data_IF_896130120836
#
_entry.id   IF_896130120836
#
_cell.length_a   1.000
_cell.length_b   1.000
_cell.length_c   1.000
_cell.angle_alpha   90.00
_cell.angle_beta   90.00
_cell.angle_gamma   90.00
#
_symmetry.space_group_name_H-M   'P 1'
#
loop_
_entity.id
_entity.type
_entity.pdbx_description
1 polymer ?
#
# COMPACT_ATOMS: atom_id res chain seq x y z
N UNK A 1 21.83 12.20 28.49
CA UNK A 1 22.07 12.31 26.79
C UNK A 1 21.56 11.48 26.60
N UNK A 2 20.32 11.49 25.14
CA UNK A 2 20.35 10.01 24.47
C UNK A 2 21.34 10.91 23.57
N UNK A 3 22.69 9.76 23.10
CA UNK A 3 23.17 10.16 21.66
C UNK A 3 22.13 9.94 20.91
N UNK A 4 22.02 11.12 19.79
CA UNK A 4 20.95 10.85 19.04
C UNK A 4 22.06 10.22 18.35
N UNK A 5 21.44 9.26 17.42
CA UNK A 5 22.24 8.67 16.10
C UNK A 5 22.74 9.44 15.28
N UNK A 6 24.16 9.47 14.94
CA UNK A 6 24.20 10.44 13.45
C UNK A 6 23.71 10.73 12.44
N UNK A 7 23.16 11.18 12.33
CA UNK A 7 22.53 11.78 11.06
C UNK A 7 22.96 11.72 9.73
N UNK A 8 24.64 11.72 9.61
CA UNK A 8 25.36 11.13 8.88
C UNK A 8 25.29 10.08 8.31
N UNK A 9 25.80 9.21 9.69
CA UNK A 9 25.31 7.40 9.22
C UNK A 9 24.36 7.00 8.48
N UNK A 10 22.96 7.51 9.12
CA UNK A 10 22.07 7.07 8.48
C UNK A 10 21.42 7.49 6.57
N UNK A 11 22.20 8.91 6.41
CA UNK A 11 22.54 9.47 5.24
C UNK A 11 23.00 8.24 4.44
N UNK A 12 24.56 7.84 4.83
CA UNK A 12 25.08 6.85 4.22
C UNK A 12 24.61 5.40 3.92
N UNK A 13 23.71 4.86 5.58
CA UNK A 13 23.01 3.74 5.26
C UNK A 13 21.81 4.03 4.25
N UNK A 14 21.50 4.64 3.76
CA UNK A 14 20.10 5.04 2.61
C UNK A 14 21.11 4.93 1.63
N UNK A 15 22.25 5.84 1.60
CA UNK A 15 22.88 5.39 0.32
C UNK A 15 23.40 4.13 0.12
N UNK A 16 24.05 3.48 1.31
CA UNK A 16 24.32 2.38 0.55
C UNK A 16 23.52 1.26 0.35
N UNK A 17 22.00 1.06 1.10
CA UNK A 17 21.05 0.68 0.65
C UNK A 17 20.55 0.48 -0.46
N UNK A 18 20.61 1.57 -1.38
CA UNK A 18 20.19 2.03 -2.64
C UNK A 18 20.87 1.65 -3.37
N UNK A 19 22.41 1.80 -2.92
CA UNK A 19 23.48 1.07 -4.19
C UNK A 19 23.92 -0.17 -4.33
N UNK A 20 23.11 -1.15 -3.04
CA UNK A 20 23.16 -2.71 -2.89
C UNK A 20 22.02 -3.28 -3.99
N UNK A 21 20.57 -2.18 -4.44
CA UNK A 21 19.78 -3.13 -4.55
C UNK A 21 19.46 -2.31 -6.54
N UNK A 22 20.15 -1.22 -6.73
CA UNK A 22 19.99 -0.66 -8.23
C UNK A 22 21.25 -1.38 -9.02
N UNK A 23 20.86 -2.39 -9.99
CA UNK A 23 21.63 -3.08 -10.53
C UNK A 23 22.61 -1.72 -11.62
N UNK A 24 23.94 -1.77 -12.10
CA UNK A 24 24.27 -0.93 -12.80
C UNK A 24 23.57 -1.88 -14.56
N UNK A 25 23.12 0.08 -14.40
CA UNK A 25 22.13 0.15 -16.08
C UNK A 25 23.13 -0.15 -17.42
N UNK A 26 24.62 -0.23 -16.96
CA UNK A 26 25.64 -0.78 -18.01
C UNK A 26 25.81 -1.87 -18.30
N UNK A 27 25.33 -3.09 -17.56
CA UNK A 27 25.17 -4.61 -17.98
C UNK A 27 24.19 -4.76 -18.97
N UNK A 28 24.46 -5.46 -19.78
CA UNK A 28 23.47 -6.04 -20.69
C UNK A 28 22.69 -7.32 -19.73
N UNK A 29 22.13 -7.36 -18.95
CA UNK A 29 21.90 -8.64 -18.38
C UNK A 29 20.52 -9.64 -19.28
N UNK A 30 20.98 -10.16 -20.00
CA UNK A 30 20.02 -11.08 -20.92
C UNK A 30 19.01 -11.86 -20.36
N UNK A 31 19.17 -12.28 -19.29
CA UNK A 31 18.85 -13.14 -18.34
C UNK A 31 17.94 -12.37 -17.06
N UNK A 32 16.79 -12.55 -16.68
CA UNK A 32 15.70 -12.00 -15.91
C UNK A 32 16.02 -12.97 -14.53
N UNK A 33 16.73 -14.08 -14.51
CA UNK A 33 17.50 -14.85 -13.16
C UNK A 33 18.51 -14.53 -12.72
N UNK A 34 19.41 -13.49 -13.41
CA UNK A 34 20.36 -12.77 -12.65
C UNK A 34 20.13 -11.81 -11.25
N UNK A 35 21.10 -12.23 -10.00
CA UNK A 35 20.92 -10.88 -9.14
C UNK A 35 21.09 -9.72 -9.27
N UNK A 36 21.61 -9.56 -10.78
CA UNK A 36 21.79 -8.05 -11.01
C UNK A 36 20.82 -7.89 -12.28
N UNK A 37 20.08 -8.42 -12.28
CA UNK A 37 18.88 -7.96 -13.15
C UNK A 37 17.93 -6.98 -12.95
N UNK A 38 17.60 -5.98 -13.77
CA UNK A 38 17.11 -4.68 -13.17
C UNK A 38 15.68 -5.24 -12.34
N UNK A 39 14.88 -6.19 -12.43
CA UNK A 39 14.30 -7.03 -11.64
C UNK A 39 14.51 -8.14 -11.34
N UNK A 40 14.63 -8.62 -9.50
CA UNK A 40 15.40 -9.99 -8.95
C UNK A 40 14.24 -10.03 -8.05
N UNK A 41 12.81 -10.78 -7.97
CA UNK A 41 12.09 -10.85 -6.51
C UNK A 41 12.76 -10.95 -5.89
N UNK A 42 13.35 -11.91 -5.57
CA UNK A 42 13.88 -11.91 -4.44
C UNK A 42 14.31 -10.83 -3.23
N UNK A 43 15.30 -10.18 -3.97
CA UNK A 43 16.11 -9.19 -3.69
C UNK A 43 15.20 -8.21 -3.51
N UNK A 44 14.21 -8.02 -4.21
CA UNK A 44 13.32 -6.81 -4.42
C UNK A 44 12.32 -6.60 -3.36
N UNK A 45 11.58 -7.85 -3.21
CA UNK A 45 10.88 -8.00 -2.50
C UNK A 45 11.07 -7.76 -0.67
N UNK A 46 12.69 -8.20 -0.50
CA UNK A 46 12.87 -7.85 0.88
C UNK A 46 13.67 -6.39 1.37
N UNK A 47 13.78 -5.61 -0.18
CA UNK A 47 14.13 -4.08 -0.35
C UNK A 47 13.02 -3.62 -0.32
N UNK A 48 11.91 -3.93 -0.26
CA UNK A 48 9.94 -3.39 -0.63
C UNK A 48 9.60 -3.52 0.60
N UNK A 49 10.07 -4.56 1.63
CA UNK A 49 9.53 -4.84 2.93
C UNK A 49 10.39 -3.96 3.68
N UNK A 50 11.85 -3.55 3.62
CA UNK A 50 12.72 -2.70 4.63
C UNK A 50 11.98 -1.64 4.23
N UNK A 51 11.70 -0.99 3.09
CA UNK A 51 11.79 0.46 1.99
C UNK A 51 10.09 0.92 3.25
N UNK A 52 9.60 -0.11 3.18
CA UNK A 52 8.58 0.03 3.69
C UNK A 52 8.23 0.25 5.12
N UNK A 53 8.95 -0.25 5.99
CA UNK A 53 9.15 -0.04 7.65
C UNK A 53 9.71 1.31 7.68
N UNK A 54 11.01 1.89 7.08
CA UNK A 54 11.70 2.90 6.73
C UNK A 54 10.60 3.94 6.72
N UNK A 55 10.04 4.14 5.94
CA UNK A 55 8.82 4.96 4.73
C UNK A 55 7.57 5.37 6.30
N UNK A 56 7.56 4.08 7.27
CA UNK A 56 6.65 4.55 8.17
C UNK A 56 7.46 5.58 9.57
N UNK A 57 8.75 5.80 9.25
CA UNK A 57 9.41 6.92 10.00
C UNK A 57 9.44 8.23 9.45
N UNK A 58 9.27 9.13 10.14
CA UNK A 58 8.96 10.53 9.02
C UNK A 58 10.43 10.77 8.62
N UNK A 59 11.31 11.02 9.52
CA UNK A 59 13.20 11.21 9.63
C UNK A 59 13.90 10.12 8.32
N UNK A 60 13.72 8.98 8.41
CA UNK A 60 13.94 8.09 6.72
C UNK A 60 12.92 8.27 5.73
N UNK A 61 11.75 8.98 5.76
CA UNK A 61 11.15 9.29 4.58
C UNK A 61 11.84 10.70 3.65
N UNK A 62 12.22 11.69 4.41
CA UNK A 62 13.01 12.55 3.44
C UNK A 62 14.37 11.87 2.85
N UNK A 63 14.75 11.31 3.72
CA UNK A 63 16.04 10.13 3.02
C UNK A 63 15.71 9.38 2.08
N UNK A 64 14.74 8.69 2.77
CA UNK A 64 14.30 7.69 1.04
C UNK A 64 13.80 8.14 0.10
N UNK A 65 13.28 9.74 -0.17
CA UNK A 65 12.87 10.50 -1.12
C UNK A 65 14.23 11.07 -2.10
N UNK A 66 15.27 11.59 -1.05
CA UNK A 66 15.98 12.33 -2.11
C UNK A 66 16.80 10.91 -2.66
N UNK A 67 17.32 10.27 -1.70
CA UNK A 67 18.16 8.93 -2.25
C UNK A 67 17.39 7.73 -3.13
N UNK A 68 16.60 8.22 -4.19
CA UNK A 68 16.09 7.68 -4.98
C UNK A 68 14.81 6.48 -4.75
N UNK A 69 15.00 5.85 -3.27
CA UNK A 69 14.18 4.62 -2.74
C UNK A 69 12.79 4.78 -3.80
N UNK A 70 11.73 5.62 -3.44
CA UNK A 70 10.94 6.07 -3.83
C UNK A 70 10.31 5.55 -5.49
N UNK A 71 11.36 6.27 -6.71
CA UNK A 71 10.99 6.01 -7.66
C UNK A 71 11.71 4.72 -8.25
N UNK A 72 12.60 3.52 -7.50
CA UNK A 72 12.87 2.44 -7.70
C UNK A 72 11.93 1.81 -7.45
N UNK A 73 10.80 2.07 -6.21
CA UNK A 73 9.91 0.91 -5.83
C UNK A 73 8.63 1.78 -6.14
N UNK A 74 8.93 3.10 -7.31
CA UNK A 74 7.68 3.44 -8.52
C UNK A 74 8.08 2.46 -9.88
N UNK A 75 9.42 2.07 -10.28
CA UNK A 75 9.59 1.16 -11.31
C UNK A 75 9.42 -0.61 -11.27
N UNK A 76 9.64 -0.80 -9.91
CA UNK A 76 8.70 -2.12 -9.18
C UNK A 76 7.74 -2.06 -9.50
N UNK A 77 6.68 -1.09 -9.39
CA UNK A 77 4.88 -1.40 -9.75
C UNK A 77 4.78 -2.18 -11.28
N UNK A 78 5.24 -1.61 -12.01
CA UNK A 78 4.73 -1.93 -13.15
C UNK A 78 5.47 -3.65 -13.32
N UNK A 79 6.71 -3.83 -12.67
CA UNK A 79 6.94 -5.17 -13.14
C UNK A 79 5.77 -6.25 -11.56
N UNK A 80 5.41 -6.01 -10.42
CA UNK A 80 4.95 -6.41 -9.57
C UNK A 80 3.64 -6.32 -10.25
N UNK A 81 2.88 -5.82 -11.40
CA UNK A 81 1.86 -5.87 -11.71
C UNK A 81 1.72 -7.01 -12.65
N UNK A 82 3.18 -7.34 -13.48
CA UNK A 82 3.19 -8.57 -14.28
C UNK A 82 3.60 -9.88 -13.77
N UNK A 83 3.84 -10.24 -12.27
CA UNK A 83 3.95 -10.91 -11.51
C UNK A 83 3.09 -11.25 -10.38
N UNK A 84 2.68 -12.20 -10.10
CA UNK A 84 1.40 -12.71 -9.14
C UNK A 84 1.83 -12.99 -7.70
N UNK A 85 2.37 -11.92 -7.29
CA UNK A 85 3.33 -11.92 -6.30
C UNK A 85 2.49 -10.62 -5.29
N UNK A 86 2.31 -11.51 -4.09
CA UNK A 86 1.41 -10.60 -2.98
C UNK A 86 2.14 -9.66 -2.32
N UNK A 87 3.28 -10.30 -1.68
CA UNK A 87 4.16 -9.62 -0.66
C UNK A 87 4.39 -8.64 -1.30
N UNK A 88 5.02 -8.36 -2.22
CA UNK A 88 5.87 -7.25 -2.49
C UNK A 88 4.79 -6.20 -3.79
N UNK A 89 3.24 -6.29 -4.07
CA UNK A 89 2.50 -5.33 -4.32
C UNK A 89 2.34 -4.92 -2.96
N UNK A 90 1.98 -5.40 -1.56
CA UNK A 90 1.58 -4.69 -0.02
C UNK A 90 3.00 -3.82 0.16
N UNK A 91 3.98 -4.27 -0.04
CA UNK A 91 4.93 -3.46 0.61
C UNK A 91 4.86 -2.05 -0.43
N UNK A 92 5.04 -2.32 -2.04
CA UNK A 92 4.86 -1.26 -2.74
C UNK A 92 3.48 -0.53 -2.70
N UNK A 93 2.48 -1.11 -2.13
CA UNK A 93 1.24 0.19 -1.74
C UNK A 93 1.11 0.38 -0.73
N UNK A 94 2.06 -0.04 0.52
CA UNK A 94 2.63 0.52 1.90
C UNK A 94 3.30 2.09 1.58
N UNK A 95 4.73 1.30 1.19
CA UNK A 95 5.60 2.74 0.72
C UNK A 95 4.95 4.07 0.22
N UNK A 96 4.12 3.83 -1.11
CA UNK A 96 3.51 4.90 -1.83
C UNK A 96 2.23 6.00 -0.85
N UNK A 97 1.59 5.03 0.20
CA UNK A 97 1.27 6.12 0.98
C UNK A 97 2.13 6.80 2.23
N UNK A 98 2.82 5.82 2.67
CA UNK A 98 3.90 7.36 3.21
C UNK A 98 4.05 8.33 2.93
N UNK A 99 5.06 7.68 1.24
CA UNK A 99 5.69 8.72 0.58
C UNK A 99 4.94 10.12 0.01
N UNK A 100 3.87 10.20 -0.21
CA UNK A 100 2.58 11.35 -0.15
C UNK A 100 2.14 12.20 0.13
N UNK A 101 2.53 12.67 2.04
CA UNK A 101 1.97 13.43 3.00
C UNK A 101 1.19 14.44 2.33
N UNK A 102 1.44 14.75 1.03
CA UNK A 102 0.71 16.52 0.99
C UNK A 102 -1.09 16.28 0.52
N UNK A 103 -1.61 16.69 1.64
CA UNK A 103 -3.25 17.51 1.84
C UNK A 103 -3.50 18.32 0.92
N UNK A 104 -2.71 18.54 -0.47
CA UNK A 104 -3.16 18.77 -1.77
C UNK A 104 -4.07 17.64 -2.55
N UNK A 105 -5.23 17.66 -2.81
CA UNK A 105 -6.16 16.96 -3.84
C UNK A 105 -5.11 17.53 -5.14
N UNK A 106 -4.48 16.93 -5.56
CA UNK A 106 -3.83 17.29 -6.80
C UNK A 106 -4.35 16.13 -7.97
N UNK A 107 -4.94 16.32 -9.16
CA UNK A 107 -5.37 15.77 -10.11
C UNK A 107 -4.33 14.17 -10.29
N UNK A 108 -4.92 12.79 -10.07
CA UNK A 108 -4.61 11.68 -9.79
C UNK A 108 -3.02 11.56 -10.78
N UNK A 109 -2.00 11.67 -10.39
CA UNK A 109 -0.99 11.55 -11.04
C UNK A 109 -0.69 9.74 -11.61
N UNK A 110 0.26 9.80 -13.03
CA UNK A 110 0.38 8.54 -13.27
C UNK A 110 0.71 7.62 -12.32
N UNK A 111 1.32 7.78 -11.29
CA UNK A 111 2.12 7.15 -10.16
C UNK A 111 -0.08 6.87 -9.36
N UNK A 112 -0.38 7.54 -9.17
CA UNK A 112 -1.47 7.42 -7.93
C UNK A 112 -2.55 6.50 -9.03
N UNK A 113 -2.36 6.33 -10.07
CA UNK A 113 -3.65 5.53 -11.32
C UNK A 113 -2.82 3.98 -10.66
N UNK A 114 -1.73 4.04 -10.99
CA UNK A 114 -0.87 2.94 -10.99
C UNK A 114 -1.11 2.27 -9.43
N UNK A 115 -0.75 2.64 -8.49
CA UNK A 115 -1.18 2.91 -7.35
C UNK A 115 -2.44 2.07 -6.80
N UNK A 116 -3.72 3.06 -7.13
CA UNK A 116 -5.26 2.28 -7.23
C UNK A 116 -4.82 0.67 -7.99
N UNK A 117 -4.57 0.91 -8.74
CA UNK A 117 -4.40 -0.23 -9.34
C UNK A 117 -3.69 -1.35 -8.49
N UNK A 118 -2.99 -1.59 -8.07
CA UNK A 118 -2.05 -2.09 -6.96
C UNK A 118 -3.21 -2.78 -5.80
N UNK A 119 -3.74 -1.71 -5.32
CA UNK A 119 -4.65 -1.90 -4.37
C UNK A 119 -6.04 -2.46 -4.50
N UNK A 120 -6.51 -2.05 -5.49
CA UNK A 120 -7.84 -2.60 -5.74
C UNK A 120 -6.99 -4.72 -6.65
N UNK A 121 -6.08 -4.93 -7.14
CA UNK A 121 -5.30 -6.40 -7.33
C UNK A 121 -5.15 -7.18 -6.22
N UNK A 122 -4.45 -6.34 -5.20
CA UNK A 122 -4.68 -6.96 -3.74
C UNK A 122 -5.86 -7.38 -2.90
N UNK A 123 -7.09 -6.53 -2.97
CA UNK A 123 -8.03 -6.57 -2.89
C UNK A 123 -8.63 -7.92 -3.38
N UNK A 124 -8.71 -8.46 -4.94
CA UNK A 124 -9.14 -8.70 -5.76
C UNK A 124 -8.49 -10.42 -5.08
N UNK A 125 -7.28 -10.47 -4.85
CA UNK A 125 -6.79 -11.79 -4.43
C UNK A 125 -6.52 -12.17 -2.81
N UNK A 126 -6.86 -10.85 -1.86
CA UNK A 126 -7.21 -11.42 -0.45
C UNK A 126 -8.09 -12.25 -0.28
N UNK A 127 -9.14 -12.86 -1.10
CA UNK A 127 -9.70 -13.70 -0.22
C UNK A 127 -9.32 -15.15 -0.51
N UNK A 128 -8.10 -15.27 -1.26
CA UNK A 128 -7.43 -16.82 -1.39
C UNK A 128 -6.02 -16.56 -0.73
N UNK A 129 -5.56 -15.44 -0.03
CA UNK A 129 -3.79 -15.55 0.04
C UNK A 129 -3.59 -14.92 1.42
N UNK A 130 -4.54 -14.34 1.94
CA UNK A 130 -4.27 -13.12 3.15
C UNK A 130 -3.47 -13.60 4.42
N UNK A 131 -2.89 -13.37 4.65
CA UNK A 131 -2.42 -13.61 6.46
C UNK A 131 -2.86 -12.26 7.20
N UNK A 132 -3.25 -12.81 8.40
CA UNK A 132 -3.73 -11.88 9.60
C UNK A 132 -2.63 -10.23 9.72
N UNK A 133 -1.62 -10.50 9.67
CA UNK A 133 -0.52 -9.74 9.25
C UNK A 133 -0.70 -8.20 8.33
N UNK A 134 -0.79 -8.89 7.45
CA UNK A 134 -0.98 -8.19 6.05
C UNK A 134 -2.10 -7.20 5.50
N UNK A 135 -3.45 -7.83 6.21
CA UNK A 135 -4.89 -7.27 6.34
C UNK A 135 -4.58 -6.01 7.13
N UNK A 136 -4.02 -5.79 8.12
CA UNK A 136 -3.82 -4.47 8.91
C UNK A 136 -3.03 -3.96 8.07
N UNK A 137 -2.26 -3.93 7.39
CA UNK A 137 -1.56 -3.00 6.60
C UNK A 137 -1.90 -2.38 5.66
N UNK A 138 -2.80 -3.64 4.59
CA UNK A 138 -3.95 -3.42 3.35
C UNK A 138 -5.08 -2.53 3.99
N UNK A 139 -5.59 -2.72 4.75
CA UNK A 139 -6.88 -2.09 5.56
C UNK A 139 -6.41 -0.24 5.74
N UNK A 140 -5.16 -0.33 6.20
CA UNK A 140 -4.89 1.09 6.76
C UNK A 140 -4.41 1.80 4.97
N UNK A 141 -3.86 0.99 3.95
CA UNK A 141 -3.47 1.22 2.89
C UNK A 141 -5.13 1.55 2.02
N UNK A 142 -6.14 0.91 2.54
CA UNK A 142 -7.53 1.36 1.48
C UNK A 142 -8.12 2.72 2.21
N UNK A 143 -7.88 2.47 3.66
CA UNK A 143 -8.30 3.94 4.22
C UNK A 143 -8.06 5.20 4.18
N UNK A 144 -6.58 5.14 3.49
CA UNK A 144 -5.81 6.40 2.54
C UNK A 144 -6.46 6.42 1.88
N UNK A 145 -6.54 5.16 0.92
CA UNK A 145 -7.05 5.83 -0.34
C UNK A 145 -8.07 6.46 -1.24
N UNK A 146 -9.27 5.54 0.37
CA UNK A 146 -10.49 6.57 0.51
C UNK A 146 -10.85 7.60 1.27
N UNK A 147 -9.71 8.54 1.82
CA UNK A 147 -9.52 9.94 2.01
C UNK A 147 -9.01 10.85 0.81
N UNK A 148 -8.13 10.19 0.59
CA UNK A 148 -7.62 11.30 -0.83
C UNK A 148 -8.02 11.53 -1.98
N UNK A 149 -9.25 10.85 -2.29
CA UNK A 149 -10.05 11.07 -3.52
C UNK A 149 -11.67 11.41 -3.26
N UNK A 150 -12.18 12.51 -3.09
CA UNK A 150 -13.69 12.31 -3.11
C UNK A 150 -14.62 12.36 -4.40
N UNK A 151 -13.56 11.75 -5.50
CA UNK A 151 -14.17 11.30 -7.31
C UNK A 151 -13.88 10.41 -6.87
N UNK A 152 -14.02 9.06 -6.31
CA UNK A 152 -13.91 7.49 -6.34
C UNK A 152 -15.41 7.14 -7.46
N UNK A 153 -15.11 6.89 -8.45
CA UNK A 153 -15.97 6.32 -8.78
C UNK A 153 -17.00 5.34 -8.57
N UNK A 154 -18.37 5.42 -8.23
CA UNK A 154 -19.43 4.64 -7.75
C UNK A 154 -19.16 2.82 -7.77
N UNK A 155 -18.63 2.57 -9.11
CA UNK A 155 -18.40 1.12 -9.99
C UNK A 155 -17.28 0.82 -8.89
N UNK A 156 -16.01 1.57 -9.08
CA UNK A 156 -14.51 1.09 -8.84
C UNK A 156 -14.72 0.90 -6.87
N UNK A 157 -16.02 1.87 -6.23
CA UNK A 157 -16.17 1.83 -4.81
C UNK A 157 -16.70 0.52 -4.84
N UNK A 158 -17.87 0.10 -5.63
CA UNK A 158 -19.02 -1.13 -5.30
C UNK A 158 -17.98 -2.31 -5.61
N UNK A 159 -17.00 -2.43 -6.32
CA UNK A 159 -16.06 -3.69 -6.61
C UNK A 159 -15.16 -3.67 -5.90
N UNK A 160 -14.82 -2.81 -4.59
CA UNK A 160 -13.85 -2.42 -3.74
C UNK A 160 -14.47 -3.32 -2.55
N UNK A 161 -15.74 -2.64 -2.34
CA UNK A 161 -16.82 -3.13 -1.02
C UNK A 161 -17.05 -4.62 -1.75
N UNK A 162 -17.09 -5.16 -2.61
CA UNK A 162 -17.10 -6.77 -3.01
C UNK A 162 -15.91 -7.82 -2.39
N UNK A 163 -15.00 -6.97 -2.86
CA UNK A 163 -13.55 -7.57 -3.02
C UNK A 163 -13.21 -7.73 -1.00
N UNK A 164 -13.22 -6.46 -0.42
CA UNK A 164 -13.43 -6.40 0.79
C UNK A 164 -14.38 -7.25 1.98
N UNK A 165 -15.51 -7.56 1.03
CA UNK A 165 -16.83 -8.39 1.34
C UNK A 165 -16.10 -10.01 1.48
N UNK A 166 -15.69 -9.98 -0.10
CA UNK A 166 -15.08 -11.85 0.18
C UNK A 166 -14.06 -12.08 0.95
N UNK A 167 -12.81 -10.79 1.16
CA UNK A 167 -11.98 -11.43 2.18
C UNK A 167 -12.17 -12.01 3.61
N UNK A 168 -13.76 -10.86 3.91
CA UNK A 168 -14.28 -10.54 5.51
C UNK A 168 -14.75 -12.29 5.63
N UNK A 169 -14.94 -12.65 4.34
CA UNK A 169 -15.82 -14.01 4.51
C UNK A 169 -14.99 -15.32 4.48
N UNK A 170 -13.70 -14.82 3.90
CA UNK A 170 -12.38 -15.79 4.15
C UNK A 170 -11.94 -16.13 5.24
N UNK A 171 -11.50 -14.85 5.85
CA UNK A 171 -11.13 -14.77 7.88
C UNK A 171 -12.17 -15.09 8.46
N UNK A 172 -13.35 -14.68 8.44
CA UNK A 172 -14.37 -15.77 9.34
C UNK A 172 -14.57 -17.31 9.04
N UNK A 173 -14.61 -17.83 7.67
CA UNK A 173 -14.27 -19.08 7.72
C UNK A 173 -13.12 -19.75 8.50
N UNK A 174 -11.48 -18.86 8.42
CA UNK A 174 -10.62 -19.41 8.81
C UNK A 174 -10.86 -19.21 10.15
N UNK A 175 -11.26 -17.76 11.00
CA UNK A 175 -11.81 -18.24 12.21
C UNK A 175 -12.53 -19.39 12.81
N UNK A 176 -13.59 -19.45 12.07
CA UNK A 176 -14.47 -20.86 12.41
C UNK A 176 -13.66 -22.09 12.44
N UNK A 177 -12.76 -22.47 11.58
CA UNK A 177 -11.91 -23.77 11.19
C UNK A 177 -10.85 -23.63 12.41
N UNK A 178 -10.37 -22.67 12.97
CA UNK A 178 -9.11 -22.58 13.79
C UNK A 178 -9.45 -22.33 15.41
N UNK A 179 -10.84 -22.18 15.74
CA UNK A 179 -11.35 -21.84 16.95
C UNK A 179 -11.01 -22.53 17.94
N UNK A 180 -10.09 -23.55 17.22
CA UNK A 180 -9.67 -24.88 18.46
C UNK A 180 -8.63 -25.34 18.44
N UNK A 181 -7.43 -24.42 17.68
CA UNK A 181 -6.15 -24.67 18.00
C UNK A 181 -5.36 -23.16 18.29
N UNK A 182 -5.36 -23.18 19.82
CA UNK A 182 -4.57 -22.78 20.67
C UNK A 182 -3.18 -22.05 20.44
N UNK A 183 -2.63 -22.08 18.84
CA UNK A 183 -1.34 -21.67 18.87
C UNK A 183 -0.64 -20.92 17.70
N UNK A 184 -2.42 -20.17 17.24
CA UNK A 184 -2.76 -18.80 16.97
C UNK A 184 -2.12 -17.43 17.45
N UNK A 185 -1.84 -16.39 16.76
CA UNK A 185 -1.63 -15.42 17.72
C UNK A 185 -3.39 -14.47 17.65
N UNK A 186 -4.08 -15.35 18.39
CA UNK A 186 -5.98 -14.79 18.48
C UNK A 186 -5.95 -13.30 17.86
N UNK A 187 -4.73 -12.22 19.23
CA UNK A 187 -5.21 -11.06 19.13
C UNK A 187 -4.97 -10.28 17.78
N UNK A 188 -4.25 -10.57 17.36
CA UNK A 188 -3.65 -9.77 15.99
C UNK A 188 -4.76 -10.44 14.85
N UNK A 189 -5.05 -11.76 14.82
CA UNK A 189 -6.28 -11.92 14.11
C UNK A 189 -7.48 -11.47 14.00
N UNK A 190 -7.75 -11.16 15.54
CA UNK A 190 -9.03 -10.56 15.76
C UNK A 190 -9.12 -9.16 15.57
N UNK A 191 -7.87 -8.30 15.80
CA UNK A 191 -7.27 -7.21 15.38
C UNK A 191 -7.82 -6.87 13.80
N UNK A 192 -7.19 -8.17 13.02
CA UNK A 192 -7.23 -7.79 11.55
C UNK A 192 -8.86 -8.11 10.99
N UNK A 193 -9.27 -8.98 11.85
CA UNK A 193 -11.16 -8.91 11.53
C UNK A 193 -11.45 -7.82 11.96
N UNK A 194 -11.68 -7.30 13.09
CA UNK A 194 -12.37 -6.45 13.53
C UNK A 194 -11.91 -5.20 12.40
N UNK A 195 -10.92 -4.73 11.92
CA UNK A 195 -10.00 -3.80 10.93
C UNK A 195 -11.30 -3.90 10.12
N UNK A 196 -10.79 -5.12 9.06
CA UNK A 196 -11.76 -5.44 8.22
C UNK A 196 -13.43 -5.39 8.16
N UNK A 197 -13.65 -5.65 9.16
CA UNK A 197 -15.07 -5.46 9.42
C UNK A 197 -15.54 -4.09 9.00
N UNK A 198 -14.48 -3.05 10.10
CA UNK A 198 -15.16 -1.73 10.16
C UNK A 198 -14.47 -0.98 8.64
N UNK A 199 -13.98 -1.51 7.70
CA UNK A 199 -13.33 -0.95 6.43
C UNK A 199 -14.57 -1.30 5.39
N UNK A 200 -15.02 -2.94 5.38
CA UNK A 200 -16.42 -3.48 5.15
C UNK A 200 -17.81 -2.48 5.47
N UNK A 201 -17.93 -2.06 6.52
CA UNK A 201 -19.11 -0.67 6.94
C UNK A 201 -18.61 0.45 6.33
N UNK A 202 -17.80 0.98 6.12
CA UNK A 202 -17.26 2.25 6.20
C UNK A 202 -17.58 2.34 4.42
N UNK A 203 -17.14 1.17 3.64
CA UNK A 203 -17.22 1.41 2.46
C UNK A 203 -18.85 1.28 2.05
N UNK A 204 -19.54 0.58 2.66
CA UNK A 204 -21.06 0.22 2.55
C UNK A 204 -21.66 1.63 2.97
N UNK A 205 -21.59 2.36 3.38
CA UNK A 205 -21.88 3.69 4.28
C UNK A 205 -21.43 4.88 3.03
N UNK A 206 -20.47 4.70 2.50
CA UNK A 206 -19.93 5.39 1.08
C UNK A 206 -20.72 5.20 0.20
N UNK A 207 -21.16 4.50 -0.01
CA UNK A 207 -21.85 3.58 -1.21
C UNK A 207 -23.59 3.81 -0.82
N UNK A 208 -24.19 4.27 0.36
CA UNK A 208 -25.75 4.05 0.58
C UNK A 208 -25.72 5.55 0.43
N UNK A 209 -24.29 6.41 0.55
CA UNK A 209 -25.06 8.04 1.09
C UNK A 209 -24.04 8.83 -0.25
N UNK A 210 -25.03 8.98 -1.35
CA UNK A 210 -25.16 9.79 -2.26
C UNK A 210 -24.69 11.45 -2.07
N UNK A 211 -25.03 11.79 -0.58
CA UNK A 211 -24.86 13.77 -0.51
C UNK A 211 -24.01 14.27 -0.21
N UNK A 212 -22.48 13.53 -0.03
CA UNK A 212 -21.67 13.93 0.21
C UNK A 212 -20.62 14.59 -1.00
N UNK A 213 -21.00 14.45 -2.28
CA UNK A 213 -20.14 14.62 -3.42
C UNK A 213 -20.22 16.05 -4.08
N UNK A 214 -21.96 16.48 -3.35
CA UNK A 214 -22.63 17.75 -3.89
C UNK A 214 -22.20 19.13 -3.06
N UNK A 215 -22.17 19.01 -2.08
CA UNK A 215 -22.25 20.15 -1.75
C UNK A 215 -21.10 21.15 -1.59
N UNK A 216 -20.36 21.66 -2.88
CA UNK A 216 -20.16 22.98 -2.95
C UNK A 216 -19.88 23.74 -4.11
N UNK A 217 -20.83 23.34 -5.00
CA UNK A 217 -21.42 24.38 -6.29
C UNK A 217 -22.53 24.80 -6.23
N UNK A 218 -22.82 25.71 -5.30
CA UNK A 218 -24.22 26.18 -5.15
C UNK A 218 -24.25 27.69 -4.02
N UNK A 219 -23.65 28.32 -4.05
CA UNK A 219 -23.42 29.68 -3.18
C UNK A 219 -22.65 31.17 -3.95
N UNK A 220 -23.44 31.68 -5.17
CA UNK A 220 -22.94 32.73 -5.81
C UNK A 220 -23.86 33.09 -6.95
N UNK A 221 -25.08 33.69 -6.49
CA UNK A 221 -25.93 34.55 -7.62
C UNK A 221 -27.31 35.11 -6.52
N UNK A 222 -26.89 36.15 -6.40
CA UNK A 222 -27.44 37.69 -5.50
C UNK A 222 -26.81 38.87 -6.70
N UNK A 223 -27.62 39.13 -8.03
CA UNK A 223 -28.00 40.49 -7.87
C UNK A 223 -27.58 41.62 -7.80
N UNK A 224 -26.78 42.25 -8.80
CA UNK A 224 -27.38 43.75 -8.83
C UNK A 224 -27.95 44.29 -10.21
#
# INVERSE_FOLDING_TARGET
MQQGVDAGLLDELSRALFAAVCPNDDQPVHDNSHPDASFHYRRDCCYSRLIFFLAMNNEWHERLTRDGHLARCTSLIEKALGHDDWDLRCYLSGIFMYADPSDKVLPLSPAQQRWRTCVRTIWKQASTRISSTSILDLVTVTRQYLRGDDNIPDDELTDLARDVHGALNFLQRINFFYEHDSTFALAEFDAALSSLQALHDDLRRMIGNPETSQRKNGSGSSRS
#
